data_IF_802057096902
#
_entry.id   IF_802057096902
#
_cell.length_a   1.000
_cell.length_b   1.000
_cell.length_c   1.000
_cell.angle_alpha   90.00
_cell.angle_beta   90.00
_cell.angle_gamma   90.00
#
_symmetry.space_group_name_H-M   'P 1'
#
loop_
_entity.id
_entity.type
_entity.pdbx_description
1 polymer ?
#
# COMPACT_ATOMS: atom_id res chain seq x y z
N UNK A 1 7.87 -3.24 28.73
CA UNK A 1 7.45 -3.76 27.77
C UNK A 1 6.82 -2.87 26.33
N UNK A 2 6.57 -2.22 25.84
CA UNK A 2 6.27 -1.28 25.01
C UNK A 2 7.36 -1.05 23.90
N UNK A 3 8.53 -0.78 24.11
CA UNK A 3 9.66 -0.30 23.31
C UNK A 3 10.23 -1.38 22.83
N UNK A 4 10.36 -2.87 23.67
CA UNK A 4 11.03 -3.74 22.78
C UNK A 4 9.39 -4.27 21.58
N UNK A 5 8.55 -4.08 21.56
CA UNK A 5 7.71 -4.48 20.58
C UNK A 5 8.32 -3.54 18.94
N UNK A 6 8.02 -2.35 19.64
CA UNK A 6 8.63 -1.19 18.15
C UNK A 6 9.50 -1.26 17.58
N UNK A 7 10.82 -1.66 18.11
CA UNK A 7 11.82 -1.92 17.46
C UNK A 7 11.72 -3.36 16.68
N UNK A 8 11.55 -4.95 17.16
CA UNK A 8 10.88 -5.42 16.41
C UNK A 8 10.22 -5.21 14.52
N UNK A 9 9.61 -4.37 15.12
CA UNK A 9 8.31 -3.96 13.99
C UNK A 9 9.06 -3.37 12.86
N UNK A 10 9.89 -2.49 13.44
CA UNK A 10 10.50 -1.71 12.72
C UNK A 10 11.90 -2.28 11.74
N UNK A 11 12.54 -3.33 12.33
CA UNK A 11 13.60 -4.15 11.73
C UNK A 11 12.73 -5.36 10.94
N UNK A 12 11.74 -5.69 11.13
CA UNK A 12 10.86 -6.48 10.46
C UNK A 12 10.87 -5.37 8.87
N UNK A 13 10.16 -4.35 8.89
CA UNK A 13 9.90 -3.43 7.90
C UNK A 13 10.91 -2.89 6.63
N UNK A 14 12.22 -2.78 7.83
CA UNK A 14 13.52 -3.06 7.04
C UNK A 14 13.84 -3.86 6.27
N UNK A 15 13.56 -5.28 6.93
CA UNK A 15 13.98 -6.31 6.31
C UNK A 15 12.79 -6.55 4.86
N UNK A 16 11.37 -6.77 5.14
CA UNK A 16 11.04 -6.37 3.77
C UNK A 16 10.82 -5.85 2.91
N UNK A 17 11.62 -3.86 2.99
CA UNK A 17 12.06 -3.15 2.28
C UNK A 17 12.84 -3.64 1.21
N UNK A 18 13.78 -4.52 2.06
CA UNK A 18 14.95 -4.66 1.31
C UNK A 18 14.87 -5.78 0.86
N UNK A 19 14.05 -6.87 0.45
CA UNK A 19 13.28 -7.93 -0.18
C UNK A 19 13.03 -7.73 -1.25
N UNK A 20 11.83 -6.78 -0.95
CA UNK A 20 11.48 -5.89 -2.01
C UNK A 20 12.05 -5.47 -2.81
N UNK A 21 12.87 -4.40 -2.49
CA UNK A 21 13.93 -3.65 -3.21
C UNK A 21 14.71 -4.89 -4.13
N UNK A 22 15.59 -6.11 -3.31
CA UNK A 22 16.29 -7.07 -4.36
C UNK A 22 15.39 -7.53 -5.31
N UNK A 23 14.03 -7.63 -5.13
CA UNK A 23 13.24 -8.77 -5.65
C UNK A 23 13.16 -7.53 -6.77
N UNK A 24 12.61 -6.25 -6.99
CA UNK A 24 12.11 -5.68 -8.42
C UNK A 24 14.03 -5.04 -9.36
N UNK A 25 15.07 -5.06 -7.95
CA UNK A 25 16.45 -5.32 -8.74
C UNK A 25 16.84 -6.63 -9.54
N UNK A 26 16.57 -7.42 -9.26
CA UNK A 26 16.36 -9.21 -9.72
C UNK A 26 15.62 -8.97 -11.21
N UNK A 27 14.30 -8.95 -10.97
CA UNK A 27 13.18 -9.07 -11.98
C UNK A 27 13.27 -7.83 -12.90
N UNK A 28 14.09 -6.79 -12.72
CA UNK A 28 14.29 -5.95 -13.80
C UNK A 28 15.47 -6.76 -14.69
N UNK A 29 16.65 -6.74 -14.20
CA UNK A 29 17.49 -7.22 -14.45
C UNK A 29 17.39 -8.65 -15.22
N UNK A 30 16.89 -9.39 -14.84
CA UNK A 30 16.20 -10.97 -15.42
C UNK A 30 15.53 -10.82 -16.67
N UNK A 31 14.79 -9.78 -16.62
CA UNK A 31 14.14 -9.13 -18.02
C UNK A 31 14.88 -8.45 -19.19
N UNK A 32 15.72 -7.78 -18.55
CA UNK A 32 16.67 -6.46 -19.49
C UNK A 32 17.17 -7.39 -20.48
N UNK A 33 16.93 -8.31 -21.10
CA UNK A 33 16.59 -8.85 -22.53
C UNK A 33 15.76 -8.77 -23.48
N UNK A 34 14.91 -8.48 -22.78
CA UNK A 34 13.23 -8.17 -23.54
C UNK A 34 13.34 -7.25 -23.42
N UNK A 35 12.98 -5.60 -24.32
CA UNK A 35 12.50 -4.50 -24.48
C UNK A 35 11.09 -4.57 -24.31
N UNK A 36 10.98 -3.83 -22.36
CA UNK A 36 9.45 -3.02 -22.32
C UNK A 36 8.96 -4.36 -21.84
N UNK A 37 9.73 -5.83 -21.58
CA UNK A 37 8.48 -6.49 -20.50
C UNK A 37 8.75 -5.93 -19.54
N UNK A 38 8.76 -6.02 -18.69
CA UNK A 38 8.99 -5.55 -16.71
C UNK A 38 7.61 -6.33 -15.58
N UNK A 39 8.49 -7.07 -14.70
CA UNK A 39 7.49 -7.54 -13.82
C UNK A 39 7.78 -6.32 -12.71
N UNK A 40 8.59 -4.73 -12.68
CA UNK A 40 8.52 -4.12 -11.97
C UNK A 40 7.27 -3.51 -10.88
N UNK A 41 6.63 -2.81 -11.99
CA UNK A 41 5.43 -2.44 -11.99
C UNK A 41 4.22 -3.46 -11.38
N UNK A 42 4.43 -4.16 -11.24
CA UNK A 42 3.35 -5.43 -10.44
C UNK A 42 3.85 -5.79 -9.04
N UNK A 43 5.02 -5.49 -8.97
CA UNK A 43 6.00 -5.88 -7.83
C UNK A 43 5.70 -4.73 -6.74
N UNK A 44 6.16 -3.38 -7.52
CA UNK A 44 5.83 -2.24 -6.74
C UNK A 44 4.13 -1.93 -6.48
N UNK A 45 3.37 -2.34 -7.08
CA UNK A 45 1.71 -2.26 -6.93
C UNK A 45 1.55 -3.26 -5.43
N UNK A 46 1.94 -4.93 -5.85
CA UNK A 46 1.67 -5.72 -4.86
C UNK A 46 2.57 -5.04 -3.29
N UNK A 47 3.53 -4.05 -3.35
CA UNK A 47 4.47 -4.23 -2.16
C UNK A 47 3.46 -3.12 -1.68
N UNK A 48 2.78 -2.19 -1.90
CA UNK A 48 2.41 -0.48 -1.88
C UNK A 48 0.86 -0.97 -1.53
N UNK A 49 -0.02 -2.27 -2.34
CA UNK A 49 -1.62 -2.51 -1.71
C UNK A 49 -1.44 -3.26 -0.36
N UNK A 50 -0.16 -4.06 -0.17
CA UNK A 50 -0.22 -4.98 0.79
C UNK A 50 0.00 -4.57 2.18
N UNK A 51 1.89 -4.00 2.01
CA UNK A 51 2.64 -3.48 3.09
C UNK A 51 2.67 -2.31 2.89
N UNK A 52 1.72 -1.81 1.86
CA UNK A 52 1.96 0.65 2.44
C UNK A 52 2.92 0.91 1.61
N UNK A 53 2.47 2.57 1.73
CA UNK A 53 3.52 2.93 1.44
C UNK A 53 5.13 3.21 2.23
N UNK A 54 5.27 3.00 3.75
CA UNK A 54 6.35 3.14 4.56
C UNK A 54 7.21 1.81 4.23
N UNK A 55 6.97 0.76 3.15
CA UNK A 55 7.82 -0.01 2.67
C UNK A 55 7.89 -0.25 1.46
N UNK A 56 6.85 0.62 0.40
CA UNK A 56 6.85 0.45 -0.88
C UNK A 56 7.89 1.83 -1.29
N UNK A 57 8.06 2.93 -0.69
CA UNK A 57 8.62 4.13 -0.99
C UNK A 57 9.79 4.11 -0.93
N UNK A 58 11.03 3.46 0.33
CA UNK A 58 11.76 3.35 0.49
C UNK A 58 12.54 2.00 -0.69
N UNK A 59 11.45 0.99 -0.70
CA UNK A 59 12.10 0.03 -1.67
C UNK A 59 12.25 0.51 -2.73
N UNK A 60 11.42 1.16 -3.84
CA UNK A 60 11.61 1.69 -5.06
C UNK A 60 12.82 2.64 -4.90
N UNK A 61 12.83 3.59 -3.85
CA UNK A 61 13.92 4.56 -3.81
C UNK A 61 15.14 3.75 -3.90
N UNK A 62 15.54 2.70 -3.04
CA UNK A 62 16.65 1.76 -3.23
C UNK A 62 16.85 0.84 -4.38
N UNK A 63 15.83 0.49 -4.99
CA UNK A 63 15.55 0.01 -6.33
C UNK A 63 16.25 0.77 -7.45
N UNK A 64 15.88 2.33 -7.28
CA UNK A 64 16.36 3.59 -8.43
C UNK A 64 17.48 3.28 -7.98
N UNK A 65 18.07 3.69 -6.94
CA UNK A 65 19.82 3.93 -6.34
C UNK A 65 20.53 2.74 -6.69
N UNK A 66 20.28 1.65 -6.90
CA UNK A 66 20.87 0.05 -7.38
C UNK A 66 21.08 0.43 -9.18
N UNK A 67 19.63 0.57 -9.55
CA UNK A 67 19.61 0.89 -11.15
C UNK A 67 20.55 2.14 -11.28
N UNK A 68 20.97 2.78 -11.18
CA UNK A 68 21.60 3.94 -11.33
C UNK A 68 22.93 3.71 -11.22
N UNK A 69 23.64 2.64 -10.24
CA UNK A 69 24.82 2.49 -10.03
C UNK A 69 25.48 1.31 -11.18
N UNK A 70 24.35 0.52 -11.61
CA UNK A 70 23.98 -0.32 -12.84
C UNK A 70 24.66 0.20 -14.09
N UNK A 71 23.48 1.05 -14.58
CA UNK A 71 22.94 2.09 -15.56
C UNK A 71 23.28 2.80 -15.91
N UNK A 72 24.22 3.79 -14.79
CA UNK A 72 24.73 4.98 -15.13
C UNK A 72 22.91 6.30 -14.81
N UNK A 73 23.88 7.33 -14.73
CA UNK A 73 22.55 8.64 -14.09
C UNK A 73 22.09 9.04 -15.80
N UNK A 74 21.11 8.85 -16.48
CA UNK A 74 20.19 9.72 -17.49
C UNK A 74 19.14 9.98 -16.94
N UNK A 75 18.65 10.72 -17.84
CA UNK A 75 16.85 11.06 -17.99
C UNK A 75 16.12 10.27 -17.29
N UNK A 76 15.86 8.52 -18.06
CA UNK A 76 15.50 7.99 -17.24
C UNK A 76 15.10 7.89 -15.78
N UNK A 77 15.96 8.44 -14.90
CA UNK A 77 16.25 7.95 -13.57
C UNK A 77 14.99 9.48 -13.08
N UNK A 78 14.91 10.53 -13.44
CA UNK A 78 13.70 11.63 -13.28
C UNK A 78 12.21 11.06 -13.82
N UNK A 79 12.47 10.16 -14.66
CA UNK A 79 10.85 8.97 -14.52
C UNK A 79 10.59 8.52 -13.86
N UNK A 80 11.45 7.46 -13.73
CA UNK A 80 11.53 6.35 -12.51
C UNK A 80 11.40 6.98 -11.43
N UNK A 81 12.14 8.08 -10.79
CA UNK A 81 11.85 8.53 -9.70
C UNK A 81 10.29 9.10 -9.28
N UNK A 82 9.78 9.73 -10.56
CA UNK A 82 8.30 10.19 -10.34
C UNK A 82 7.11 9.04 -10.45
N UNK A 83 7.33 8.13 -11.44
CA UNK A 83 7.30 6.93 -11.97
C UNK A 83 6.00 6.25 -11.04
N UNK A 84 7.28 5.47 -10.65
CA UNK A 84 7.80 4.21 -9.40
C UNK A 84 7.04 4.75 -8.11
N UNK A 85 7.28 5.76 -7.75
CA UNK A 85 6.52 6.44 -6.57
C UNK A 85 5.20 6.81 -6.48
N UNK A 86 4.70 6.76 -8.15
CA UNK A 86 3.25 7.86 -8.60
C UNK A 86 2.59 5.73 -8.73
N UNK A 87 3.47 4.91 -9.24
CA UNK A 87 2.41 3.41 -8.98
C UNK A 87 2.31 2.77 -7.37
N UNK A 88 2.73 3.15 -6.76
CA UNK A 88 2.88 2.73 -5.34
C UNK A 88 1.68 3.89 -4.63
N UNK A 89 1.61 4.94 -5.30
CA UNK A 89 0.14 5.59 -4.05
C UNK A 89 -0.70 5.76 -4.85
N UNK A 90 -1.22 5.17 -5.95
CA UNK A 90 -1.92 4.75 -7.05
C UNK A 90 -3.05 3.34 -6.29
N UNK A 91 -1.75 2.15 -6.23
CA UNK A 91 -2.31 1.21 -5.98
C UNK A 91 -2.20 0.89 -4.18
N UNK A 92 -1.90 2.23 -3.35
CA UNK A 92 -1.96 1.53 -2.37
C UNK A 92 -3.68 2.11 -1.92
N UNK A 93 -3.78 3.68 -2.68
CA UNK A 93 -5.23 3.98 -2.55
C UNK A 93 -6.09 2.96 -2.84
N UNK A 94 -5.98 1.71 -4.09
CA UNK A 94 -6.81 1.28 -4.39
C UNK A 94 -6.67 0.10 -3.60
N UNK A 95 -6.23 -0.04 -2.47
CA UNK A 95 -6.11 -1.12 -1.45
C UNK A 95 -7.02 -0.12 -0.40
N UNK A 96 -7.27 1.02 -0.17
CA UNK A 96 -7.99 1.44 0.70
C UNK A 96 -9.43 1.25 0.24
N UNK A 97 -9.44 1.10 -0.97
CA UNK A 97 -11.51 0.94 -1.88
C UNK A 97 -11.65 -0.64 -0.67
N UNK A 98 -10.86 -1.52 -0.24
CA UNK A 98 -11.07 -2.80 0.18
C UNK A 98 -12.36 -3.54 -0.55
N UNK A 99 -11.89 -3.76 -1.95
CA UNK A 99 -12.94 -4.36 -2.81
C UNK A 99 -12.80 -6.04 -2.33
N UNK A 100 -14.26 -6.14 -2.57
CA UNK A 100 -14.44 -7.63 -1.84
C UNK A 100 -14.65 -8.92 -3.35
N UNK A 101 -14.89 -8.05 -4.05
CA UNK A 101 -14.73 -9.23 -5.27
C UNK A 101 -13.82 -9.54 -5.59
N UNK A 102 -12.91 -10.67 -6.06
CA UNK A 102 -11.80 -11.14 -6.57
C UNK A 102 -11.69 -10.51 -7.85
N UNK A 103 -12.52 -10.43 -8.70
CA UNK A 103 -12.51 -10.51 -10.02
C UNK A 103 -12.58 -8.83 -10.62
N UNK A 104 -13.40 -7.95 -9.72
CA UNK A 104 -13.89 -6.12 -9.73
C UNK A 104 -12.19 -6.23 -9.19
N UNK A 105 -11.16 -6.74 -8.07
CA UNK A 105 -10.00 -6.18 -7.79
C UNK A 105 -8.92 -6.51 -9.24
N UNK A 106 -9.13 -7.69 -9.75
CA UNK A 106 -7.94 -7.98 -10.90
C UNK A 106 -8.50 -7.05 -12.09
N UNK A 107 -9.82 -6.63 -12.78
CA UNK A 107 -9.98 -5.57 -13.68
C UNK A 107 -10.06 -4.17 -13.07
N UNK A 108 -9.75 -3.86 -12.25
CA UNK A 108 -9.82 -2.59 -11.94
C UNK A 108 -8.29 -2.40 -11.56
N UNK A 109 -7.22 -2.87 -11.24
CA UNK A 109 -6.38 -3.07 -10.80
C UNK A 109 -5.24 -3.42 -12.33
N UNK A 110 -5.82 -4.28 -13.27
CA UNK A 110 -5.57 -4.39 -14.73
C UNK A 110 -5.55 -2.88 -15.63
N UNK A 111 -7.31 -2.13 -15.57
CA UNK A 111 -7.22 -0.93 -15.97
C UNK A 111 -6.46 0.26 -15.36
N UNK A 112 -6.19 -0.02 -14.07
CA UNK A 112 -5.16 1.24 -13.59
C UNK A 112 -3.40 0.90 -13.81
N UNK A 113 -2.99 0.15 -14.29
CA UNK A 113 -2.00 -0.40 -14.67
C UNK A 113 -1.46 0.12 -16.11
N UNK A 114 -2.85 -0.26 -16.90
CA UNK A 114 -2.77 0.09 -18.48
C UNK A 114 -2.89 2.07 -18.46
N UNK A 115 -3.89 2.64 -17.56
CA UNK A 115 -3.75 4.29 -17.95
C UNK A 115 -2.00 4.47 -17.01
N UNK A 116 -1.89 3.99 -15.92
CA UNK A 116 -0.35 4.09 -15.49
C UNK A 116 0.43 4.27 -16.37
N UNK A 117 0.54 3.32 -17.44
CA UNK A 117 1.42 2.73 -18.29
C UNK A 117 1.27 3.57 -19.38
N UNK A 118 0.22 3.95 -19.90
CA UNK A 118 0.23 5.00 -20.71
C UNK A 118 0.46 6.77 -20.37
N UNK A 119 0.31 6.73 -18.76
CA UNK A 119 0.94 8.29 -18.36
C UNK A 119 2.43 8.19 -18.43
N UNK A 120 2.95 6.92 -18.44
CA UNK A 120 4.83 6.45 -18.05
C UNK A 120 5.04 7.11 -19.41
N UNK A 121 4.71 6.75 -20.71
CA UNK A 121 4.95 7.08 -22.42
C UNK A 121 4.96 8.97 -22.07
N UNK A 122 3.85 9.53 -21.70
CA UNK A 122 3.72 11.15 -21.76
C UNK A 122 4.66 11.73 -21.01
N UNK A 123 4.96 10.85 -19.71
CA UNK A 123 5.91 11.25 -18.86
C UNK A 123 7.53 11.11 -19.47
N UNK A 124 8.03 10.05 -19.86
CA UNK A 124 9.28 9.91 -20.41
C UNK A 124 9.16 10.69 -21.70
N UNK A 125 8.43 11.03 -22.68
CA UNK A 125 8.53 11.72 -23.19
C UNK A 125 9.03 13.84 -23.48
N UNK A 126 7.97 14.24 -21.86
CA UNK A 126 8.14 15.30 -21.60
C UNK A 126 9.63 15.68 -20.76
N UNK A 127 10.02 14.50 -19.86
CA UNK A 127 11.27 14.73 -19.55
C UNK A 127 12.51 14.55 -20.25
N UNK A 128 12.61 13.53 -21.46
CA UNK A 128 13.61 13.63 -22.41
C UNK A 128 13.76 14.75 -23.54
N UNK A 129 12.47 15.28 -23.42
CA UNK A 129 12.20 16.56 -24.41
C UNK A 129 12.51 17.91 -23.46
N UNK A 130 12.49 18.03 -22.11
CA UNK A 130 12.68 18.99 -21.27
C UNK A 130 14.09 19.00 -21.10
N UNK A 131 15.06 17.80 -20.51
CA UNK A 131 16.09 18.10 -20.27
C UNK A 131 16.97 17.90 -21.61
N UNK A 132 16.55 17.28 -22.62
CA UNK A 132 17.62 17.64 -24.04
C UNK A 132 17.96 19.10 -24.63
N UNK A 133 16.59 19.92 -24.12
CA UNK A 133 16.48 21.52 -23.74
C UNK A 133 17.57 22.19 -23.43
N UNK A 134 17.87 21.72 -22.19
CA UNK A 134 18.76 22.81 -20.73
C UNK A 134 19.85 22.48 -21.24
N UNK A 135 20.38 21.82 -22.07
CA UNK A 135 22.46 21.84 -22.85
C UNK A 135 22.15 22.69 -23.88
N UNK A 136 21.52 23.56 -24.77
CA UNK A 136 21.07 24.23 -25.74
C UNK A 136 21.12 25.89 -25.67
N UNK A 137 21.17 26.37 -24.50
CA UNK A 137 20.82 27.78 -24.40
C UNK A 137 18.76 28.28 -24.12
N UNK A 138 19.21 28.85 -23.54
CA UNK A 138 17.40 28.82 -22.74
C UNK A 138 16.48 30.17 -24.06
N UNK A 139 16.36 29.64 -25.31
CA UNK A 139 15.42 30.35 -26.18
C UNK A 139 14.39 29.21 -26.75
N UNK A 140 13.60 28.81 -26.10
CA UNK A 140 12.42 27.76 -26.10
C UNK A 140 11.22 28.33 -27.32
N UNK A 141 11.43 28.31 -28.62
CA UNK A 141 10.22 28.00 -29.30
C UNK A 141 9.45 26.77 -29.20
N UNK A 142 8.12 27.56 -28.75
CA UNK A 142 7.21 26.31 -27.97
C UNK A 142 6.87 25.47 -29.49
N UNK A 143 6.90 25.72 -30.67
CA UNK A 143 7.03 24.48 -32.28
C UNK A 143 7.54 23.75 -31.81
N UNK A 144 9.17 24.24 -31.69
CA UNK A 144 10.37 22.99 -31.32
C UNK A 144 9.92 22.52 -30.26
N UNK A 145 9.59 22.49 -29.34
CA UNK A 145 9.27 21.68 -27.90
C UNK A 145 8.60 20.52 -28.10
N UNK A 146 7.01 21.10 -28.69
CA UNK A 146 5.71 20.81 -29.07
C UNK A 146 6.24 19.44 -30.08
N UNK A 147 7.08 19.68 -31.01
CA UNK A 147 7.53 19.18 -32.18
C UNK A 147 8.46 18.12 -31.74
N UNK A 148 9.35 17.96 -30.84
CA UNK A 148 10.15 17.26 -30.04
C UNK A 148 9.54 15.68 -29.46
N UNK A 149 8.84 16.45 -28.54
CA UNK A 149 7.40 15.87 -27.65
C UNK A 149 6.95 14.83 -28.74
N UNK A 150 6.47 15.29 -29.46
CA UNK A 150 5.83 14.34 -30.48
C UNK A 150 6.76 13.56 -31.01
N UNK A 151 7.79 14.03 -31.17
CA UNK A 151 8.43 12.87 -32.12
C UNK A 151 8.87 11.59 -31.12
N UNK A 152 9.37 12.18 -29.72
CA UNK A 152 9.55 11.23 -28.91
C UNK A 152 9.04 10.44 -28.62
N UNK A 153 7.06 10.86 -28.42
CA UNK A 153 6.43 10.08 -27.96
C UNK A 153 5.76 9.49 -28.99
N UNK A 154 6.04 9.72 -30.31
CA UNK A 154 5.62 8.43 -31.32
C UNK A 154 6.73 7.44 -31.83
N UNK A 155 7.58 7.56 -31.62
CA UNK A 155 9.17 6.52 -31.90
C UNK A 155 9.15 5.63 -30.23
N UNK A 156 8.40 6.16 -29.21
CA UNK A 156 7.97 5.40 -28.37
C UNK A 156 6.78 4.47 -28.13
N UNK A 157 5.58 4.55 -29.24
CA UNK A 157 4.49 3.71 -29.32
C UNK A 157 4.55 2.52 -29.55
N UNK A 158 5.45 1.72 -30.10
CA UNK A 158 5.81 0.64 -30.15
C UNK A 158 6.25 -0.24 -28.66
N UNK A 159 7.06 0.57 -28.00
CA UNK A 159 7.29 0.00 -26.67
C UNK A 159 6.67 0.41 -25.74
N UNK A 160 5.54 1.21 -25.66
CA UNK A 160 4.99 1.35 -24.44
C UNK A 160 3.40 0.44 -24.88
N UNK A 161 3.35 0.09 -26.52
CA UNK A 161 1.91 -0.68 -26.84
C UNK A 161 2.39 -2.57 -26.21
N UNK A 162 3.51 -2.61 -26.22
CA UNK A 162 4.32 -3.82 -25.49
C UNK A 162 4.12 -3.59 -24.39
N UNK A 163 4.31 -2.73 -23.12
CA UNK A 163 4.47 -2.66 -22.13
C UNK A 163 2.97 -2.63 -21.36
N UNK A 164 1.91 -1.84 -21.86
CA UNK A 164 0.45 -2.21 -21.92
C UNK A 164 0.09 -3.68 -21.82
N UNK A 165 0.46 -4.17 -22.68
CA UNK A 165 0.03 -5.71 -23.01
C UNK A 165 0.22 -7.06 -21.94
N UNK A 166 2.00 -6.24 -21.65
CA UNK A 166 2.39 -6.80 -20.79
C UNK A 166 1.65 -7.02 -19.18
N UNK A 167 1.48 -5.64 -19.09
CA UNK A 167 0.76 -5.21 -17.65
C UNK A 167 -0.51 -5.59 -17.77
N UNK A 168 -1.29 -5.39 -18.69
CA UNK A 168 -2.89 -6.02 -18.15
C UNK A 168 -2.75 -7.37 -18.40
N UNK A 169 -1.90 -7.93 -18.99
CA UNK A 169 -1.86 -9.59 -18.93
C UNK A 169 -1.83 -10.24 -16.99
N UNK A 170 -0.14 -9.32 -16.90
CA UNK A 170 0.34 -9.52 -15.54
C UNK A 170 -0.28 -9.59 -14.35
N UNK A 171 -1.45 -8.20 -14.52
CA UNK A 171 -2.47 -7.85 -13.40
C UNK A 171 -3.72 -8.52 -13.77
N UNK A 172 -3.94 -9.14 -14.58
CA UNK A 172 -5.20 -9.46 -14.69
C UNK A 172 -5.14 -11.45 -14.36
N UNK A 173 -4.35 -11.50 -14.48
CA UNK A 173 -3.92 -13.24 -13.95
C UNK A 173 -3.15 -13.59 -12.71
N UNK A 174 -1.90 -12.57 -12.55
CA UNK A 174 -1.20 -12.29 -11.38
C UNK A 174 -1.76 -11.46 -10.20
N UNK A 175 -2.14 -10.83 -10.44
CA UNK A 175 -1.73 -9.46 -9.51
C UNK A 175 -2.88 -9.96 -8.10
N UNK A 176 -4.14 -10.78 -8.31
CA UNK A 176 -5.07 -11.47 -7.35
C UNK A 176 -4.65 -12.30 -6.66
N UNK A 177 -4.20 -13.63 -6.81
CA UNK A 177 -3.12 -14.39 -6.69
C UNK A 177 -2.13 -14.18 -5.85
N UNK A 178 -1.31 -13.13 -5.83
CA UNK A 178 0.05 -12.47 -5.23
C UNK A 178 -0.31 -11.87 -4.32
N UNK A 179 -1.38 -10.34 -4.33
CA UNK A 179 -2.27 -10.01 -2.99
C UNK A 179 -2.33 -11.37 -2.11
N UNK A 180 -3.22 -12.19 -2.45
CA UNK A 180 -3.14 -13.10 -1.28
C UNK A 180 -2.12 -13.87 -0.77
N UNK A 181 -1.16 -14.21 -1.76
CA UNK A 181 0.31 -14.96 -1.09
C UNK A 181 0.91 -13.57 -0.13
N UNK A 182 0.79 -12.45 -0.49
CA UNK A 182 1.68 -11.66 0.36
C UNK A 182 0.67 -11.05 1.61
N UNK A 183 -0.64 -11.13 1.55
CA UNK A 183 -1.18 -11.04 2.40
C UNK A 183 -1.21 -12.40 4.12
N UNK A 184 -1.20 -13.64 3.39
CA UNK A 184 -0.28 -14.28 4.39
C UNK A 184 0.55 -14.58 4.83
N UNK A 185 1.51 -13.74 4.36
CA UNK A 185 2.94 -13.79 4.84
C UNK A 185 2.78 -12.22 5.46
N UNK A 186 2.04 -11.19 5.22
CA UNK A 186 2.15 -10.48 6.13
C UNK A 186 1.30 -10.30 7.53
N UNK A 187 0.07 -11.18 7.40
CA UNK A 187 0.06 -11.61 8.93
C UNK A 187 0.30 -12.50 9.49
N UNK A 188 1.44 -13.16 9.05
CA UNK A 188 2.63 -14.26 9.33
C UNK A 188 3.78 -13.07 10.55
N UNK A 189 3.91 -12.26 9.40
CA UNK A 189 4.96 -11.12 10.34
C UNK A 189 4.49 -10.12 11.77
N UNK A 190 3.12 -9.93 10.92
CA UNK A 190 2.50 -8.76 11.97
C UNK A 190 1.29 -9.46 12.24
N UNK A 191 1.84 -9.97 13.58
CA UNK A 191 0.24 -10.83 13.92
C UNK A 191 -0.62 -10.13 15.18
N UNK A 192 0.10 -8.98 15.47
CA UNK A 192 -0.53 -8.13 16.36
C UNK A 192 -1.53 -6.68 15.83
N UNK A 193 -1.41 -6.56 14.56
CA UNK A 193 -1.62 -5.57 13.23
C UNK A 193 -3.40 -6.58 13.27
N UNK A 194 -2.89 -7.65 12.75
CA UNK A 194 -4.04 -8.36 12.59
C UNK A 194 -4.84 -8.38 13.32
N UNK A 195 -4.81 -8.93 14.39
CA UNK A 195 -5.52 -9.15 16.16
C UNK A 195 -6.65 -7.55 15.84
N UNK A 196 -6.21 -6.50 15.92
CA UNK A 196 -6.59 -4.99 15.94
C UNK A 196 -7.56 -4.73 14.85
N UNK A 197 -7.15 -5.37 13.54
CA UNK A 197 -7.92 -5.39 12.72
C UNK A 197 -9.54 -5.97 12.76
N UNK A 198 -9.31 -7.65 13.42
CA UNK A 198 -10.35 -8.16 13.59
C UNK A 198 -11.23 -7.75 14.91
N UNK A 199 -10.52 -7.20 15.82
CA UNK A 199 -11.39 -6.58 17.17
C UNK A 199 -11.79 -5.15 16.63
N UNK A 200 -11.35 -4.46 15.61
CA UNK A 200 -11.84 -3.22 15.39
C UNK A 200 -12.98 -3.35 14.11
N UNK A 201 -12.79 -4.46 13.52
CA UNK A 201 -14.03 -4.93 12.59
C UNK A 201 -15.50 -5.58 13.43
N UNK A 202 -15.28 -6.61 14.29
CA UNK A 202 -15.86 -7.14 15.05
C UNK A 202 -16.81 -5.59 16.05
N UNK A 203 -16.20 -5.01 16.55
CA UNK A 203 -16.79 -3.50 17.09
C UNK A 203 -17.63 -3.28 16.07
N UNK A 204 -17.34 -2.92 14.99
CA UNK A 204 -17.84 -1.81 14.04
C UNK A 204 -19.27 -3.05 13.15
N UNK A 205 -18.89 -4.29 13.24
CA UNK A 205 -20.21 -5.24 12.80
C UNK A 205 -21.31 -5.09 14.51
N UNK A 206 -20.90 -5.04 15.43
CA UNK A 206 -21.80 -5.16 16.92
C UNK A 206 -22.25 -3.94 16.42
N UNK A 207 -21.62 -2.74 16.34
CA UNK A 207 -22.37 -1.28 16.57
C UNK A 207 -23.20 -0.99 15.50
N UNK A 208 -23.28 -1.63 14.04
CA UNK A 208 -23.49 -1.56 13.04
C UNK A 208 -25.38 -2.55 13.36
N UNK A 209 -25.15 -3.87 13.91
CA UNK A 209 -26.74 -4.64 14.48
C UNK A 209 -26.88 -4.07 15.24
N UNK A 210 -26.50 -3.30 16.81
CA UNK A 210 -27.05 -2.35 17.30
C UNK A 210 -27.94 -1.32 17.04
N UNK A 211 -27.38 -0.49 16.35
CA UNK A 211 -28.06 0.53 15.31
C UNK A 211 -29.42 0.34 14.71
N UNK A 212 -29.40 -0.85 13.88
CA UNK A 212 -30.34 -1.75 13.41
C UNK A 212 -31.65 -2.35 14.12
N UNK A 213 -31.24 -2.83 15.14
CA UNK A 213 -31.82 -2.97 16.17
C UNK A 213 -32.90 -2.13 16.75
N UNK A 214 -31.97 -0.73 16.93
CA UNK A 214 -32.32 0.29 17.70
C UNK A 214 -33.49 1.07 16.77
N UNK A 215 -32.87 0.85 15.35
CA UNK A 215 -33.81 1.59 14.71
C UNK A 215 -35.16 0.58 13.85
N UNK A 216 -35.11 -0.89 14.37
CA UNK A 216 -36.04 -1.40 14.34
C UNK A 216 -37.33 -1.43 15.04
N UNK A 217 -36.81 -1.50 16.33
CA UNK A 217 -37.67 -0.76 17.79
C UNK A 217 -38.25 0.33 17.92
N UNK A 218 -37.38 1.75 16.78
CA UNK A 218 -38.33 2.72 16.36
C UNK A 218 -39.53 2.67 15.36
N UNK A 219 -39.59 1.40 14.53
CA UNK A 219 -40.51 1.04 13.47
C UNK A 219 -41.97 0.74 14.04
N UNK A 220 -42.01 0.14 15.14
CA UNK A 220 -43.12 -0.90 15.67
C UNK A 220 -43.87 -0.22 17.11
N UNK A 221 -43.36 1.60 17.02
CA UNK A 221 -44.78 1.95 17.42
C UNK A 221 -46.07 2.22 17.00
N UNK A 222 -47.49 2.20 17.18
CA UNK A 222 -48.14 2.66 18.31
C UNK A 222 -48.56 1.07 19.02
N UNK A 223 -47.93 0.32 19.36
CA UNK A 223 -49.17 -0.43 20.38
C UNK A 223 -48.01 -1.91 21.28
N UNK A 224 -46.83 -1.93 21.67
CA UNK A 224 -46.54 -2.29 22.78
C UNK A 224 -45.76 -1.45 23.92
N UNK A 225 -46.55 -0.69 24.72
CA UNK A 225 -45.34 -0.78 26.40
C UNK A 225 -45.41 -1.98 26.85
N UNK A 226 -44.61 -2.54 26.85
CA UNK A 226 -43.77 -3.61 27.44
C UNK A 226 -42.61 -4.22 26.88
N UNK A 227 -41.24 -3.74 28.16
CA UNK A 227 -40.05 -5.03 27.95
C UNK A 227 -39.43 -4.00 27.12
N UNK A 228 -38.74 -2.92 27.68
CA UNK A 228 -37.73 -2.51 27.15
C UNK A 228 -36.96 -3.21 28.45
N UNK A 229 -35.37 -4.11 27.51
CA UNK A 229 -34.85 -4.56 28.72
C UNK A 229 -34.00 -3.42 29.23
N UNK A 230 -33.95 -3.41 31.09
CA UNK A 230 -32.88 -2.10 31.14
C UNK A 230 -31.42 -2.61 31.11
N UNK A 231 -31.00 -2.02 29.77
CA UNK A 231 -29.79 -2.40 29.03
C UNK A 231 -28.57 -1.06 29.45
N UNK A 232 -29.26 -0.10 30.44
CA UNK A 232 -28.19 0.89 31.64
C UNK A 232 -27.64 0.05 32.64
N UNK A 233 -28.16 -1.02 33.20
CA UNK A 233 -27.65 -1.92 34.49
C UNK A 233 -26.41 -2.73 34.22
N UNK A 234 -25.98 -2.90 32.61
CA UNK A 234 -25.39 -3.57 32.27
C UNK A 234 -23.49 -2.94 31.74
N UNK A 235 -23.86 -1.80 31.49
CA UNK A 235 -22.64 -1.04 31.45
C UNK A 235 -22.15 -0.52 32.62
N UNK A 236 -22.51 -0.75 33.40
CA UNK A 236 -21.65 0.07 34.67
C UNK A 236 -21.20 -1.09 35.10
N UNK A 237 -21.72 -2.58 35.33
CA UNK A 237 -20.90 -4.09 35.75
C UNK A 237 -19.67 -4.63 34.29
N UNK A 238 -19.87 -3.62 33.64
CA UNK A 238 -18.34 -4.23 32.75
C UNK A 238 -17.35 -3.36 32.90
N UNK A 239 -17.94 -1.98 33.22
CA UNK A 239 -16.82 -0.92 33.90
C UNK A 239 -16.21 -1.04 34.70
N UNK A 240 -16.84 -1.47 36.09
CA UNK A 240 -16.42 -1.80 37.45
C UNK A 240 -15.60 -3.57 37.21
N UNK A 241 -15.84 -4.01 35.84
CA UNK A 241 -14.79 -5.43 36.46
C UNK A 241 -13.86 -5.11 35.43
N UNK A 242 -13.32 -4.20 34.57
CA UNK A 242 -12.91 -4.14 33.18
C UNK A 242 -11.52 -2.48 34.16
N UNK A 243 -12.16 -2.39 35.24
CA UNK A 243 -11.32 -1.38 36.10
C UNK A 243 -10.27 -2.66 36.70
N UNK A 244 -10.60 -3.28 37.48
CA UNK A 244 -10.01 -4.25 38.87
C UNK A 244 -9.18 -4.88 38.20
N UNK A 245 -9.76 -5.56 36.83
CA UNK A 245 -8.20 -6.64 36.11
C UNK A 245 -6.68 -5.74 35.34
N UNK A 246 -7.12 -4.18 35.58
CA UNK A 246 -5.64 -3.70 34.74
C UNK A 246 -5.21 -2.86 36.11
N UNK A 247 -5.28 -3.68 37.99
CA UNK A 247 -4.70 -3.08 39.05
C UNK A 247 -3.05 -4.03 38.68
N UNK A 248 -1.94 -3.55 38.87
CA UNK A 248 -0.56 -4.64 38.50
C UNK A 248 -0.47 -4.75 39.72
N UNK A 249 -0.33 -5.84 40.48
CA UNK A 249 0.35 -6.99 41.12
C UNK A 249 1.57 -6.69 41.53
N UNK A 250 2.21 -5.55 41.56
CA UNK A 250 3.41 -4.67 42.33
C UNK A 250 3.63 -3.98 43.47
N UNK A 251 2.10 -3.98 43.81
CA UNK A 251 2.41 -3.38 45.59
C UNK A 251 2.75 -4.15 46.79
N UNK A 252 3.33 -5.23 46.68
CA UNK A 252 3.58 -5.85 47.81
C UNK A 252 4.91 -6.62 48.06
N UNK A 253 6.14 -5.74 47.25
CA UNK A 253 7.45 -6.29 47.36
C UNK A 253 7.99 -5.21 47.83
N UNK A 254 7.36 -4.14 48.35
CA UNK A 254 8.29 -2.60 48.72
C UNK A 254 8.21 -2.76 49.91
N UNK A 255 7.26 -3.30 50.81
CA UNK A 255 7.33 -3.28 52.52
C UNK A 255 8.41 -4.37 53.08
N UNK A 256 9.38 -5.14 52.93
CA UNK A 256 10.01 -6.00 53.32
C UNK A 256 11.55 -5.56 53.11
N UNK A 257 12.10 -4.77 52.51
CA UNK A 257 13.29 -4.29 52.45
C UNK A 257 13.66 -3.01 53.26
N UNK A 258 13.21 -2.44 53.83
CA UNK A 258 13.10 -1.91 55.24
C UNK A 258 13.55 -1.50 56.47
N UNK A 259 13.67 -3.01 56.98
CA UNK A 259 13.77 -3.38 58.10
C UNK A 259 15.56 -4.58 58.43
N UNK A 260 15.99 -4.05 57.81
CA UNK A 260 17.57 -4.62 58.18
C UNK A 260 18.14 -3.83 57.34
N UNK A 261 19.12 -2.46 57.74
CA UNK A 261 19.86 -2.11 58.12
C UNK A 261 19.79 -0.35 59.42
#
# INVERSE_FOLDING_TARGET
MKTKSVGKNIALKLCVTAMFAAVLVAGKEALAFLPNIEVVTIFIALCAYVWGLSVAIPAVLVFIAVDMAIWGINTWVISYLIHWNFVALCFRFLALLKMKNRVLTSVVASLSAIIITLLFGVLTSAVDTLVGFTGKGFFLDTEMIFARFVTMYVSGIPFYATQIVCNAFLFAVAFVPLVQLNNKMHRRFFPDDTSKHIVAEQVQHSQTDFLQEVLACDQDEPQRQIACPDFAREQDEVSEESVQQTAPANAQEAEVHSLHN
#
